data_IF_674965436012
#
_entry.id   IF_674965436012
#
_cell.length_a   1.000
_cell.length_b   1.000
_cell.length_c   1.000
_cell.angle_alpha   90.00
_cell.angle_beta   90.00
_cell.angle_gamma   90.00
#
_symmetry.space_group_name_H-M   'P 1'
#
loop_
_entity.id
_entity.type
_entity.pdbx_description
1 polymer ?
#
# COMPACT_ATOMS: atom_id res chain seq x y z
N UNK A 1 -14.02 -9.76 13.39
CA UNK A 1 -14.59 -9.89 12.19
C UNK A 1 -14.60 -9.03 11.79
N UNK A 2 -13.99 -8.86 10.53
CA UNK A 2 -14.74 -7.68 9.62
C UNK A 2 -15.69 -8.85 8.48
N UNK A 3 -17.13 -7.92 8.21
CA UNK A 3 -17.97 -8.44 7.35
C UNK A 3 -17.33 -8.53 5.66
N UNK A 4 -18.17 -9.21 5.47
CA UNK A 4 -18.29 -9.13 3.57
C UNK A 4 -18.17 -7.75 2.76
N UNK A 5 -19.11 -7.28 3.81
CA UNK A 5 -19.14 -5.47 3.45
C UNK A 5 -18.00 -4.94 3.45
N UNK A 6 -17.44 -4.68 4.65
CA UNK A 6 -16.49 -4.01 4.62
C UNK A 6 -14.89 -4.58 4.46
N UNK A 7 -14.83 -5.77 3.61
CA UNK A 7 -13.42 -6.29 2.84
C UNK A 7 -13.93 -5.23 1.72
N UNK A 8 -15.49 -5.00 1.14
CA UNK A 8 -15.71 -4.54 -0.17
C UNK A 8 -15.22 -3.44 -0.27
N UNK A 9 -15.91 -2.52 0.79
CA UNK A 9 -16.16 -1.56 1.14
C UNK A 9 -14.26 -1.06 1.01
N UNK A 10 -13.71 -1.68 1.84
CA UNK A 10 -12.20 -1.40 2.00
C UNK A 10 -11.21 -1.72 0.97
N UNK A 11 -11.46 -2.32 -0.15
CA UNK A 11 -11.05 -2.91 -1.23
C UNK A 11 -11.21 -1.92 -2.26
N UNK A 12 -12.04 -1.05 -2.58
CA UNK A 12 -12.60 0.05 -2.94
C UNK A 12 -11.95 1.01 -2.55
N UNK A 13 -11.70 1.28 -1.19
CA UNK A 13 -11.14 2.34 -0.92
C UNK A 13 -9.42 2.31 -1.28
N UNK A 14 -8.44 1.07 -0.96
CA UNK A 14 -7.94 0.90 -1.78
C UNK A 14 -7.33 1.17 -3.45
N UNK A 15 -8.42 0.80 -3.84
CA UNK A 15 -8.17 0.87 -5.25
C UNK A 15 -8.46 1.83 -5.70
N UNK A 16 -9.21 3.31 -5.19
CA UNK A 16 -9.63 4.30 -5.20
C UNK A 16 -8.34 5.15 -4.98
N UNK A 17 -7.44 5.29 -3.90
CA UNK A 17 -6.10 5.42 -3.52
C UNK A 17 -5.03 5.52 -4.80
N UNK A 18 -5.12 4.37 -4.71
CA UNK A 18 -3.91 4.01 -6.36
C UNK A 18 -4.07 4.32 -7.21
N UNK A 19 -5.44 4.54 -7.92
CA UNK A 19 -5.85 5.36 -8.86
C UNK A 19 -5.80 6.90 -9.02
N UNK A 20 -5.86 7.20 -7.65
CA UNK A 20 -5.86 9.00 -7.34
C UNK A 20 -3.75 9.32 -7.79
N UNK A 21 -3.73 8.23 -7.00
CA UNK A 21 -1.64 8.29 -6.95
C UNK A 21 -1.18 8.42 -8.73
N UNK A 22 -1.75 7.50 -9.53
CA UNK A 22 -1.70 7.26 -10.62
C UNK A 22 -2.01 8.16 -11.81
N UNK A 23 -3.38 8.88 -10.89
CA UNK A 23 -3.84 10.37 -11.98
C UNK A 23 -2.78 11.41 -11.99
N UNK A 24 -2.14 11.02 -10.58
CA UNK A 24 -0.87 12.61 -10.55
C UNK A 24 0.32 12.45 -11.01
N UNK A 25 0.40 11.52 -12.01
CA UNK A 25 1.60 10.41 -12.60
C UNK A 25 2.41 9.90 -11.35
N UNK A 26 2.14 9.26 -10.61
CA UNK A 26 2.74 8.28 -9.55
C UNK A 26 2.41 7.19 -9.83
N UNK A 27 3.54 5.98 -9.48
CA UNK A 27 3.07 4.82 -9.47
C UNK A 27 3.45 4.41 -7.95
N UNK A 28 2.53 4.13 -7.50
CA UNK A 28 2.91 3.39 -5.93
C UNK A 28 3.76 2.31 -6.15
N UNK A 29 4.52 2.02 -5.03
CA UNK A 29 5.34 0.30 -4.83
C UNK A 29 4.41 -0.14 -4.91
N UNK A 30 4.69 -1.54 -5.56
CA UNK A 30 3.49 -2.85 -5.81
C UNK A 30 3.25 -3.26 -4.76
N UNK A 31 4.29 -3.52 -3.72
CA UNK A 31 4.63 -4.36 -2.44
C UNK A 31 3.87 -3.43 -1.36
N UNK A 32 4.09 -2.11 -1.25
CA UNK A 32 2.93 -1.41 -0.45
C UNK A 32 1.23 -1.36 -1.06
N UNK A 33 1.06 -2.02 -2.55
CA UNK A 33 -0.17 -1.97 -3.15
C UNK A 33 -0.66 -3.41 -1.95
N UNK A 34 0.12 -4.51 -2.33
CA UNK A 34 -0.53 -5.59 -1.76
C UNK A 34 -0.41 -5.89 -0.46
N UNK A 35 0.53 -5.23 0.28
CA UNK A 35 0.16 -4.93 1.98
C UNK A 35 -0.87 -4.19 2.33
N UNK A 36 -1.36 -2.98 1.45
CA UNK A 36 -2.77 -2.56 1.45
C UNK A 36 -4.31 -3.03 1.41
N UNK A 37 -3.81 -3.79 0.31
CA UNK A 37 -5.01 -5.39 -0.02
C UNK A 37 -5.06 -6.17 0.71
N UNK A 38 -4.13 -6.69 1.24
CA UNK A 38 -3.83 -7.59 2.51
C UNK A 38 -4.50 -6.88 3.91
N UNK A 39 -4.40 -5.53 4.00
CA UNK A 39 -4.93 -4.81 5.13
C UNK A 39 -6.60 -4.80 5.07
N UNK A 40 -7.06 -4.51 3.72
CA UNK A 40 -8.25 -4.46 3.45
C UNK A 40 -8.93 -5.67 3.20
N UNK A 41 -8.36 -6.95 3.20
CA UNK A 41 -8.77 -8.09 3.78
C UNK A 41 -8.62 -8.94 5.16
N UNK A 42 -8.39 -7.62 5.99
CA UNK A 42 -8.07 -7.84 7.89
C UNK A 42 -6.73 -8.83 7.77
N UNK A 43 -6.16 -8.97 7.19
CA UNK A 43 -5.13 -10.00 7.97
C UNK A 43 -3.63 -9.20 7.83
N UNK A 44 -3.91 -7.78 7.80
CA UNK A 44 -3.02 -6.99 8.76
C UNK A 44 -3.57 -5.72 8.85
N UNK A 45 -3.47 -4.95 9.91
CA UNK A 45 -3.51 -3.23 10.07
C UNK A 45 -2.76 -2.59 9.43
N UNK A 46 -2.86 -1.31 8.62
CA UNK A 46 -2.50 -0.33 8.14
C UNK A 46 -1.38 0.36 9.24
N UNK A 47 -1.33 0.12 10.04
CA UNK A 47 0.02 0.37 11.55
C UNK A 47 0.97 -0.90 10.56
N UNK A 48 0.44 -1.94 10.27
CA UNK A 48 1.37 -2.81 10.31
C UNK A 48 2.08 -2.41 8.38
N UNK A 49 1.23 -2.20 7.45
CA UNK A 49 1.87 -1.66 6.69
C UNK A 49 2.81 -0.66 6.69
N UNK A 50 2.79 0.70 7.26
CA UNK A 50 3.12 1.47 7.71
C UNK A 50 4.53 1.37 8.19
N UNK A 51 4.44 -0.01 9.21
CA UNK A 51 5.67 -0.58 9.61
C UNK A 51 6.97 -0.58 8.86
N UNK A 52 6.37 -2.05 8.00
CA UNK A 52 6.72 -2.47 6.94
C UNK A 52 7.86 -1.11 6.06
N UNK A 53 6.67 -0.73 5.51
CA UNK A 53 7.10 0.36 4.10
C UNK A 53 8.33 1.03 5.32
N UNK A 54 8.41 1.53 6.37
CA UNK A 54 9.46 2.77 6.46
C UNK A 54 10.73 1.69 7.39
N UNK A 55 10.77 0.15 7.57
CA UNK A 55 11.59 -0.85 7.84
C UNK A 55 12.17 -0.77 6.11
N UNK A 56 11.83 -0.52 5.19
CA UNK A 56 12.16 -1.16 3.68
C UNK A 56 12.80 0.36 2.82
N UNK A 57 12.08 1.56 3.78
CA UNK A 57 12.72 3.12 3.37
C UNK A 57 14.23 2.96 4.44
N UNK A 58 13.72 2.62 5.76
CA UNK A 58 15.06 2.45 6.27
C UNK A 58 16.24 1.47 5.54
N UNK A 59 16.24 0.55 5.45
CA UNK A 59 16.94 -0.53 4.16
C UNK A 59 17.10 -0.04 3.10
N UNK A 60 16.88 1.41 2.60
CA UNK A 60 17.59 1.91 1.27
C UNK A 60 16.31 1.72 0.15
N UNK A 61 15.52 1.02 0.38
CA UNK A 61 14.99 0.02 -1.24
C UNK A 61 14.17 0.83 -2.00
N UNK A 62 14.27 1.81 -1.54
CA UNK A 62 14.01 3.39 -2.35
C UNK A 62 14.67 4.33 -2.80
N UNK A 63 16.21 3.80 -2.26
CA UNK A 63 17.06 5.11 -3.35
C UNK A 63 17.55 4.48 -4.51
N UNK A 64 16.89 5.77 -5.40
CA UNK A 64 17.54 5.59 -7.11
C UNK A 64 18.68 6.06 -6.69
N UNK A 65 19.70 4.77 -7.34
CA UNK A 65 21.13 5.24 -7.95
C UNK A 65 21.01 6.25 -8.76
N UNK A 66 21.78 7.17 -8.24
CA UNK A 66 22.70 8.29 -9.13
C UNK A 66 22.64 7.91 -10.23
N UNK A 67 22.58 7.93 -11.80
CA UNK A 67 22.75 7.88 -12.73
C UNK A 67 23.81 8.33 -12.65
N UNK A 68 25.27 7.83 -13.21
CA UNK A 68 26.33 7.81 -13.71
C UNK A 68 26.35 8.72 -14.85
#
# INVERSE_FOLDING_TARGET
>A
MLTSNDVIERRRAVANAVANQRLEGLEPDSRTVADLERAAAGELSVSDVLRTLHARIAAGEFRSSPAR
#
